data_IF_821726032260
#
_entry.id   IF_821726032260
#
_cell.length_a   1.000
_cell.length_b   1.000
_cell.length_c   1.000
_cell.angle_alpha   90.00
_cell.angle_beta   90.00
_cell.angle_gamma   90.00
#
_symmetry.space_group_name_H-M   'P 1'
#
loop_
_entity.id
_entity.type
_entity.pdbx_description
1 polymer ?
#
# COMPACT_ATOMS: atom_id res chain seq x y z
N UNK A 1 6.20 -3.44 32.87
CA UNK A 1 5.85 -4.51 33.68
C UNK A 1 4.89 -5.40 33.04
N UNK A 2 5.17 -6.34 31.93
CA UNK A 2 4.01 -7.51 31.93
C UNK A 2 5.19 -8.80 32.30
N UNK A 3 4.74 -9.21 33.36
CA UNK A 3 6.28 -10.86 33.54
C UNK A 3 4.65 -11.05 34.37
N UNK A 4 4.12 -12.25 34.23
CA UNK A 4 3.20 -13.41 35.26
C UNK A 4 2.03 -13.71 34.92
N UNK A 5 1.04 -13.93 33.59
CA UNK A 5 0.85 -14.40 33.65
C UNK A 5 0.66 -15.26 32.67
N UNK A 6 1.51 -16.31 31.92
CA UNK A 6 1.53 -17.56 31.02
C UNK A 6 1.85 -18.43 32.26
N UNK A 7 2.99 -17.62 33.50
CA UNK A 7 2.78 -19.57 34.48
C UNK A 7 1.60 -19.71 35.19
N UNK A 8 0.20 -18.93 35.47
CA UNK A 8 -0.36 -19.72 36.03
C UNK A 8 -1.32 -20.61 35.32
N UNK A 9 -1.60 -20.59 34.13
CA UNK A 9 -2.47 -21.70 33.66
C UNK A 9 -2.03 -23.23 33.53
N UNK A 10 -0.71 -23.14 33.09
CA UNK A 10 0.02 -24.58 33.47
C UNK A 10 0.24 -25.05 34.76
N UNK A 11 0.04 -24.46 35.80
CA UNK A 11 0.27 -24.91 37.17
C UNK A 11 -0.97 -26.16 37.52
N UNK A 12 -2.10 -25.64 37.06
CA UNK A 12 -3.54 -25.79 37.54
C UNK A 12 -3.43 -27.48 36.87
N UNK A 13 -3.05 -27.69 35.72
CA UNK A 13 -3.18 -28.71 35.06
C UNK A 13 -1.99 -29.27 35.43
N UNK A 14 -1.05 -28.99 35.66
CA UNK A 14 0.30 -29.91 36.38
C UNK A 14 -0.11 -30.27 37.87
N UNK A 15 -0.53 -29.76 38.46
CA UNK A 15 -1.18 -30.14 39.82
C UNK A 15 -2.54 -31.08 39.45
N UNK A 16 -3.27 -31.23 38.64
CA UNK A 16 -4.12 -32.20 38.30
C UNK A 16 -3.17 -33.80 37.76
N UNK A 17 -2.84 -33.20 37.01
CA UNK A 17 -2.11 -34.71 36.36
C UNK A 17 -1.35 -35.13 37.64
N UNK A 18 -0.42 -34.31 38.86
CA UNK A 18 0.32 -35.18 39.73
C UNK A 18 -0.04 -35.46 40.50
N UNK A 19 -1.21 -34.67 40.94
CA UNK A 19 -2.87 -35.74 41.93
C UNK A 19 -3.17 -36.65 41.65
N UNK A 20 -3.58 -37.06 40.16
CA UNK A 20 -3.97 -38.26 39.46
C UNK A 20 -2.77 -39.39 39.52
N UNK A 21 -1.68 -39.09 39.09
CA UNK A 21 -0.27 -40.30 39.55
C UNK A 21 -0.42 -40.60 40.53
N UNK A 22 -0.20 -39.56 41.99
CA UNK A 22 -0.12 -40.01 43.01
C UNK A 22 -1.45 -40.86 43.71
N UNK A 23 -2.61 -40.67 43.08
CA UNK A 23 -3.84 -41.57 43.38
C UNK A 23 -3.57 -42.93 43.19
N UNK A 24 -3.47 -43.08 41.82
CA UNK A 24 -2.77 -44.24 41.07
C UNK A 24 -1.92 -44.99 41.83
N UNK A 25 -0.59 -44.21 42.39
CA UNK A 25 0.33 -45.12 43.14
C UNK A 25 -0.07 -45.39 44.37
N UNK A 26 -0.59 -44.83 45.10
CA UNK A 26 -1.49 -45.16 46.60
C UNK A 26 -2.53 -46.30 46.23
N UNK A 27 -2.95 -46.62 45.59
CA UNK A 27 -3.95 -47.24 44.96
C UNK A 27 -2.95 -48.88 44.17
N UNK A 28 -2.33 -48.76 43.74
CA UNK A 28 -1.17 -49.80 43.97
C UNK A 28 -0.63 -50.51 44.64
N UNK A 29 -0.58 -49.48 45.90
CA UNK A 29 0.45 -50.09 47.04
C UNK A 29 -1.00 -50.38 47.95
N UNK A 30 -2.43 -50.84 47.78
CA UNK A 30 -3.22 -50.91 48.58
C UNK A 30 -3.25 -50.30 49.83
N UNK A 31 -2.81 -48.68 49.94
CA UNK A 31 -2.95 -48.10 50.78
C UNK A 31 -4.42 -47.56 51.12
N UNK A 32 -5.19 -47.38 50.22
CA UNK A 32 -6.42 -46.27 50.02
C UNK A 32 -7.44 -47.56 49.91
N UNK A 33 -8.43 -48.20 49.96
CA UNK A 33 -9.69 -48.53 49.52
C UNK A 33 -10.24 -47.82 48.05
N UNK A 34 -10.97 -49.22 47.90
CA UNK A 34 -11.56 -49.00 46.24
C UNK A 34 -13.00 -47.76 46.58
N UNK A 35 -13.72 -48.09 48.08
CA UNK A 35 -14.81 -47.04 48.14
C UNK A 35 -14.04 -45.08 48.37
N UNK A 36 -12.70 -44.60 48.05
CA UNK A 36 -11.98 -43.71 48.32
C UNK A 36 -11.76 -43.27 46.75
N UNK A 37 -11.33 -44.11 46.01
CA UNK A 37 -10.73 -43.90 44.47
C UNK A 37 -12.24 -43.06 44.04
N UNK A 38 -12.65 -44.38 43.57
CA UNK A 38 -14.32 -43.18 43.26
C UNK A 38 -14.39 -41.88 43.32
N UNK A 39 -15.14 -41.43 44.30
CA UNK A 39 -14.91 -40.00 44.71
C UNK A 39 -13.56 -39.10 43.92
N UNK A 40 -12.80 -39.35 44.74
CA UNK A 40 -11.46 -39.24 43.97
C UNK A 40 -11.17 -38.86 42.31
N UNK A 41 -11.75 -39.94 41.66
CA UNK A 41 -11.65 -39.88 39.97
C UNK A 41 -12.55 -39.25 39.76
N UNK A 42 -13.96 -39.03 40.41
CA UNK A 42 -14.57 -38.21 40.07
C UNK A 42 -14.40 -36.69 40.17
N UNK A 43 -14.00 -36.56 41.05
CA UNK A 43 -13.58 -34.97 41.50
C UNK A 43 -12.81 -34.29 40.37
N UNK A 44 -11.39 -35.30 40.08
CA UNK A 44 -10.66 -34.94 39.23
C UNK A 44 -10.83 -34.95 37.59
N UNK A 45 -12.52 -35.84 37.22
CA UNK A 45 -12.80 -35.63 36.16
C UNK A 45 -13.82 -34.59 36.11
N UNK A 46 -14.70 -34.30 36.98
CA UNK A 46 -15.17 -32.30 37.47
C UNK A 46 -14.13 -31.70 37.05
N UNK A 47 -13.00 -31.47 37.60
CA UNK A 47 -12.18 -30.45 37.55
C UNK A 47 -11.23 -30.29 35.69
N UNK A 48 -11.25 -31.33 35.47
CA UNK A 48 -11.00 -31.74 33.96
C UNK A 48 -11.88 -31.01 33.40
N UNK A 49 -13.03 -31.45 33.29
CA UNK A 49 -14.10 -30.57 32.59
C UNK A 49 -14.51 -29.06 32.93
N UNK A 50 -14.59 -28.42 34.29
CA UNK A 50 -14.48 -27.01 33.97
C UNK A 50 -13.26 -26.19 33.34
N UNK A 51 -12.33 -26.85 33.65
CA UNK A 51 -10.85 -26.56 32.57
C UNK A 51 -11.13 -26.94 31.47
N UNK A 52 -11.82 -27.78 30.95
CA UNK A 52 -11.95 -28.04 29.41
C UNK A 52 -12.95 -26.55 28.79
N UNK A 53 -14.48 -26.96 29.54
CA UNK A 53 -15.34 -25.66 29.25
C UNK A 53 -14.70 -23.98 29.80
N UNK A 54 -13.88 -23.92 30.46
CA UNK A 54 -12.97 -22.57 30.43
C UNK A 54 -12.35 -22.31 29.48
N UNK A 55 -11.31 -23.15 29.26
CA UNK A 55 -10.52 -23.27 27.83
C UNK A 55 -11.38 -22.85 26.37
N UNK A 56 -12.29 -23.89 26.62
CA UNK A 56 -13.61 -23.30 25.08
C UNK A 56 -14.09 -22.19 24.68
N UNK A 57 -14.15 -21.46 26.19
CA UNK A 57 -14.99 -20.41 26.32
C UNK A 57 -13.91 -19.06 26.21
N UNK A 58 -12.33 -19.48 26.61
CA UNK A 58 -11.50 -18.48 26.06
C UNK A 58 -11.08 -18.34 25.15
N UNK A 59 -11.31 -19.49 23.89
CA UNK A 59 -10.66 -19.70 23.06
C UNK A 59 -11.45 -18.85 21.66
N UNK A 60 -13.31 -19.21 21.81
CA UNK A 60 -14.43 -18.30 21.87
C UNK A 60 -14.46 -16.89 21.35
N UNK A 61 -14.12 -16.46 23.05
CA UNK A 61 -13.62 -14.75 22.84
C UNK A 61 -12.59 -14.13 22.23
N UNK A 62 -11.55 -15.28 22.39
CA UNK A 62 -10.58 -14.82 21.19
C UNK A 62 -10.20 -15.14 19.48
N UNK A 63 -11.23 -15.61 19.09
CA UNK A 63 -11.88 -15.74 17.85
C UNK A 63 -12.90 -14.26 17.57
N UNK A 64 -13.57 -14.16 18.77
CA UNK A 64 -14.38 -13.06 18.15
C UNK A 64 -13.69 -11.70 18.38
N UNK A 65 -12.73 -11.69 18.83
CA UNK A 65 -11.74 -10.64 19.18
C UNK A 65 -10.93 -10.62 17.80
N UNK A 66 -10.37 -11.51 17.63
CA UNK A 66 -9.36 -11.60 16.11
C UNK A 66 -10.49 -11.41 15.09
N UNK A 67 -11.50 -11.74 14.75
CA UNK A 67 -12.69 -11.55 13.98
C UNK A 67 -13.24 -9.83 13.85
N UNK A 68 -13.25 -9.24 14.92
CA UNK A 68 -12.92 -7.77 15.08
C UNK A 68 -11.86 -6.65 14.58
N UNK A 69 -10.83 -7.60 15.09
CA UNK A 69 -9.63 -6.75 14.82
C UNK A 69 -9.50 -7.04 13.46
N UNK A 70 -10.00 -7.89 12.60
CA UNK A 70 -10.38 -8.08 11.24
C UNK A 70 -11.12 -7.05 10.62
N UNK A 71 -12.58 -6.62 10.95
CA UNK A 71 -13.19 -6.33 10.40
C UNK A 71 -12.47 -4.78 10.55
N UNK A 72 -12.15 -4.02 11.71
CA UNK A 72 -11.23 -3.39 11.81
C UNK A 72 -9.84 -2.68 11.05
N UNK A 73 -9.52 -3.60 10.68
CA UNK A 73 -8.75 -3.18 9.91
C UNK A 73 -9.29 -3.71 7.94
N UNK A 74 -10.35 -3.81 8.17
CA UNK A 74 -10.80 -4.13 6.32
C UNK A 74 -11.31 -2.45 6.22
N UNK A 75 -11.60 -1.91 7.86
CA UNK A 75 -12.97 -0.54 7.37
C UNK A 75 -11.39 0.47 7.28
N UNK A 76 -10.31 0.28 8.31
CA UNK A 76 -9.21 1.10 7.63
C UNK A 76 -8.88 0.92 6.74
N UNK A 77 -8.56 -0.17 5.84
CA UNK A 77 -8.39 -0.21 5.01
C UNK A 77 -9.09 0.40 3.26
N UNK A 78 -10.56 0.33 3.85
CA UNK A 78 -10.96 0.70 2.79
C UNK A 78 -11.44 2.70 2.72
N UNK A 79 -11.18 3.13 4.00
CA UNK A 79 -11.06 4.53 4.36
C UNK A 79 -9.83 5.06 4.08
N UNK A 80 -9.02 4.55 3.75
CA UNK A 80 -7.12 5.01 2.92
C UNK A 80 -7.45 4.76 1.72
N UNK A 81 -8.51 5.26 1.12
CA UNK A 81 -8.60 6.06 -0.53
C UNK A 81 -7.57 6.62 -0.74
N UNK A 82 -6.46 6.17 -1.86
CA UNK A 82 -5.47 7.43 -2.03
C UNK A 82 -6.38 8.48 -2.28
N UNK A 83 -5.90 9.65 -1.90
CA UNK A 83 -6.21 11.27 -1.90
C UNK A 83 -6.33 11.19 -2.98
N UNK A 84 -7.56 11.59 -4.25
CA UNK A 84 -7.61 11.74 -5.38
C UNK A 84 -6.84 12.86 -6.03
N UNK A 85 -6.53 13.75 -4.84
CA UNK A 85 -5.31 15.28 -5.00
C UNK A 85 -3.85 14.69 -3.98
N UNK A 86 -3.09 14.94 -4.64
CA UNK A 86 -1.61 14.97 -3.62
C UNK A 86 -1.04 16.15 -3.92
N UNK A 87 -0.63 17.33 -2.72
CA UNK A 87 -0.10 18.55 -3.19
C UNK A 87 0.98 17.95 -3.06
N UNK A 88 2.12 17.77 -4.09
CA UNK A 88 4.02 18.04 -4.21
C UNK A 88 4.45 19.61 -3.92
N UNK A 89 5.10 19.31 -2.84
CA UNK A 89 6.22 20.43 -2.43
C UNK A 89 7.10 20.36 -3.23
N UNK A 90 8.11 21.50 -3.32
CA UNK A 90 8.86 21.99 -4.51
C UNK A 90 10.40 20.65 -3.82
N UNK A 91 10.02 20.34 -3.02
CA UNK A 91 11.68 19.02 -2.52
C UNK A 91 10.96 17.91 -3.15
N UNK A 92 9.73 17.55 -3.23
CA UNK A 92 9.09 15.96 -3.88
C UNK A 92 8.83 16.67 -5.45
N UNK A 93 9.02 17.36 -5.89
CA UNK A 93 8.29 17.79 -7.24
C UNK A 93 9.50 16.92 -8.51
N UNK A 94 10.84 16.64 -7.98
CA UNK A 94 11.57 15.73 -9.15
C UNK A 94 11.10 14.18 -8.85
N UNK A 95 11.21 14.08 -7.79
CA UNK A 95 10.61 12.87 -7.58
C UNK A 95 9.61 12.19 -7.59
N UNK A 96 8.50 13.15 -7.82
CA UNK A 96 7.23 12.52 -7.99
C UNK A 96 7.07 13.10 -9.47
N UNK A 97 7.75 13.49 -10.51
CA UNK A 97 7.96 13.62 -11.52
C UNK A 97 8.69 12.23 -12.74
N UNK A 98 9.52 12.02 -11.89
CA UNK A 98 10.29 10.71 -12.22
C UNK A 98 9.34 9.68 -12.22
N UNK A 99 8.50 9.26 -11.44
CA UNK A 99 7.76 8.53 -11.15
C UNK A 99 6.77 8.51 -11.80
N UNK A 100 5.95 9.58 -11.98
CA UNK A 100 5.00 9.82 -12.70
C UNK A 100 5.27 9.50 -14.17
N UNK A 101 6.47 10.28 -14.76
CA UNK A 101 7.13 9.73 -16.13
C UNK A 101 7.58 7.86 -16.09
N UNK A 102 7.83 7.39 -15.42
CA UNK A 102 8.02 6.33 -15.05
C UNK A 102 7.01 4.75 -15.20
N UNK A 103 5.44 5.42 -14.82
CA UNK A 103 4.61 4.72 -14.42
C UNK A 103 3.67 5.26 -15.57
N UNK A 104 3.48 6.09 -15.67
CA UNK A 104 2.65 6.11 -17.44
C UNK A 104 2.92 5.54 -18.55
N UNK A 105 1.54 5.25 -19.12
CA UNK A 105 0.94 4.44 -20.51
C UNK A 105 -0.11 4.61 -21.29
N UNK A 106 -0.25 3.92 -22.47
CA UNK A 106 -0.71 4.62 -23.26
C UNK A 106 -0.89 5.46 -23.95
N UNK A 107 -1.90 6.52 -24.06
CA UNK A 107 -1.74 7.61 -24.41
C UNK A 107 -1.82 8.57 -23.82
N UNK A 108 -0.73 10.04 -23.91
CA UNK A 108 -0.69 11.02 -22.92
C UNK A 108 -0.56 12.45 -23.75
N UNK A 109 -1.08 12.69 -22.55
CA UNK A 109 -1.48 14.19 -23.66
C UNK A 109 -0.70 15.79 -22.79
N UNK A 110 -0.01 16.34 -23.32
CA UNK A 110 1.11 17.46 -22.29
C UNK A 110 0.46 18.60 -22.94
N UNK A 111 -0.44 19.12 -21.83
CA UNK A 111 -0.93 20.56 -22.32
C UNK A 111 -0.48 21.62 -22.07
N UNK A 112 -0.17 22.28 -22.28
CA UNK A 112 0.26 24.11 -22.07
C UNK A 112 1.45 23.58 -21.19
N UNK A 113 2.75 22.63 -21.76
CA UNK A 113 3.64 22.27 -20.74
C UNK A 113 4.50 23.97 -21.10
N UNK A 114 5.48 24.62 -20.84
CA UNK A 114 6.60 25.66 -21.05
C UNK A 114 7.73 24.41 -20.92
N UNK A 115 7.90 25.13 -22.53
CA UNK A 115 8.69 24.36 -23.65
C UNK A 115 10.29 24.58 -23.20
N UNK A 116 10.73 25.74 -22.68
CA UNK A 116 11.62 26.34 -22.04
C UNK A 116 12.30 25.63 -21.25
N UNK A 117 11.46 24.53 -20.66
CA UNK A 117 11.57 23.67 -19.41
C UNK A 117 12.43 22.52 -20.11
N UNK A 118 12.14 22.12 -21.08
CA UNK A 118 12.56 20.93 -22.14
C UNK A 118 13.40 21.41 -22.92
N UNK A 119 14.14 22.60 -23.23
CA UNK A 119 14.65 23.43 -24.36
C UNK A 119 16.67 23.00 -24.34
N UNK A 120 17.08 23.26 -22.57
CA UNK A 120 18.17 22.31 -22.35
C UNK A 120 18.59 20.89 -22.34
N UNK A 121 19.24 20.70 -23.51
CA UNK A 121 19.34 19.13 -23.35
C UNK A 121 19.36 18.67 -22.12
N UNK A 122 19.76 18.89 -20.83
CA UNK A 122 20.04 17.68 -19.60
C UNK A 122 18.73 17.92 -19.26
N UNK A 123 17.65 18.69 -19.56
CA UNK A 123 16.35 19.19 -18.88
C UNK A 123 15.20 18.01 -20.11
N UNK A 124 15.77 18.38 -21.01
CA UNK A 124 15.25 17.08 -22.05
C UNK A 124 15.56 15.49 -21.79
N UNK A 125 16.69 15.09 -21.62
CA UNK A 125 17.12 13.97 -21.73
C UNK A 125 16.65 13.12 -19.82
N UNK A 126 16.51 14.13 -18.96
CA UNK A 126 15.80 14.10 -17.67
C UNK A 126 14.08 13.66 -17.72
N UNK A 127 13.67 14.68 -18.07
CA UNK A 127 12.14 14.93 -18.03
C UNK A 127 10.74 14.23 -19.49
N UNK A 128 11.42 14.76 -20.95
CA UNK A 128 10.39 14.41 -21.72
C UNK A 128 11.25 13.27 -22.66
N UNK A 129 13.10 12.60 -22.91
CA UNK A 129 13.15 11.66 -23.43
C UNK A 129 13.26 10.44 -22.60
N UNK A 130 12.78 10.13 -20.92
CA UNK A 130 12.36 8.98 -20.90
C UNK A 130 10.89 8.82 -21.51
N UNK A 131 9.97 9.63 -21.34
CA UNK A 131 8.76 9.45 -21.64
C UNK A 131 8.39 9.16 -23.11
N UNK A 132 9.01 9.78 -24.00
CA UNK A 132 9.02 9.28 -25.38
C UNK A 132 9.50 7.67 -25.67
N UNK A 133 10.79 7.48 -25.23
CA UNK A 133 11.35 6.23 -24.76
C UNK A 133 10.69 5.12 -23.78
N UNK A 134 9.58 5.75 -23.45
CA UNK A 134 9.19 4.54 -22.18
C UNK A 134 7.77 3.60 -23.44
N UNK A 135 8.16 2.21 -23.20
CA UNK A 135 7.50 1.14 -23.93
C UNK A 135 6.07 0.95 -24.01
N UNK A 136 5.75 1.33 -22.68
CA UNK A 136 4.61 1.44 -22.24
C UNK A 136 3.29 3.01 -22.99
N UNK A 137 4.20 3.80 -23.27
CA UNK A 137 4.00 5.03 -24.39
C UNK A 137 3.34 5.19 -25.49
N UNK A 138 2.25 4.85 -26.14
CA UNK A 138 2.18 4.39 -27.32
C UNK A 138 1.83 5.65 -28.55
N UNK A 139 1.38 6.95 -28.05
CA UNK A 139 1.43 8.33 -28.30
C UNK A 139 1.64 9.19 -27.25
N UNK A 140 2.31 10.54 -27.64
CA UNK A 140 2.52 11.68 -26.93
C UNK A 140 2.09 12.91 -28.00
N UNK A 141 0.65 13.53 -27.25
CA UNK A 141 0.11 14.93 -28.02
C UNK A 141 -0.13 15.97 -26.95
N UNK A 142 0.51 16.77 -27.65
CA UNK A 142 1.13 17.83 -27.36
C UNK A 142 0.00 19.24 -27.68
N UNK A 143 -0.59 19.91 -26.68
CA UNK A 143 -1.27 20.96 -27.10
C UNK A 143 -0.91 22.41 -26.22
N UNK A 144 -0.46 22.87 -27.31
CA UNK A 144 0.32 24.30 -26.87
C UNK A 144 0.02 25.57 -27.18
N UNK A 145 0.58 26.38 -26.56
CA UNK A 145 0.09 28.05 -26.91
C UNK A 145 1.07 28.43 -28.19
N UNK A 146 0.29 29.36 -28.83
CA UNK A 146 0.80 29.47 -30.06
C UNK A 146 2.14 30.29 -29.86
N UNK A 147 2.25 30.93 -28.78
CA UNK A 147 3.53 31.81 -28.57
C UNK A 147 5.00 31.05 -28.32
N UNK A 148 4.45 29.81 -28.21
CA UNK A 148 5.69 28.51 -27.66
C UNK A 148 5.88 27.73 -29.40
N UNK A 149 5.24 28.25 -30.44
CA UNK A 149 5.89 27.31 -31.74
C UNK A 149 7.10 27.36 -32.10
N UNK A 150 7.88 28.93 -32.42
CA UNK A 150 9.20 29.07 -32.22
C UNK A 150 10.18 28.51 -31.05
N UNK A 151 9.96 28.37 -29.83
CA UNK A 151 10.51 27.31 -29.06
C UNK A 151 10.71 25.61 -29.55
N UNK A 152 9.44 25.10 -29.91
CA UNK A 152 9.08 23.94 -30.31
C UNK A 152 9.96 23.61 -31.76
N UNK A 153 10.20 24.21 -32.57
CA UNK A 153 10.58 24.27 -34.19
C UNK A 153 12.30 24.19 -33.57
N UNK A 154 12.76 24.97 -32.82
CA UNK A 154 14.23 25.59 -33.12
C UNK A 154 15.17 24.67 -32.11
N UNK A 155 13.86 24.18 -30.51
CA UNK A 155 14.60 23.85 -29.61
C UNK A 155 14.24 22.06 -28.84
N UNK A 156 13.26 21.96 -28.94
CA UNK A 156 12.67 20.88 -28.46
C UNK A 156 12.25 19.60 -29.42
N UNK A 157 12.03 19.87 -30.75
CA UNK A 157 11.25 18.79 -32.25
C UNK A 157 12.82 18.61 -32.46
N UNK A 158 14.30 19.33 -32.69
CA UNK A 158 15.45 18.52 -32.92
C UNK A 158 15.80 17.79 -31.90
N UNK A 159 15.88 17.94 -30.88
CA UNK A 159 15.85 16.73 -30.08
C UNK A 159 14.92 15.45 -30.19
N UNK A 160 13.78 15.86 -30.21
CA UNK A 160 13.23 14.62 -30.61
C UNK A 160 13.01 14.01 -31.34
N UNK A 161 13.80 14.32 -32.61
CA UNK A 161 14.07 13.72 -33.85
C UNK A 161 15.39 12.63 -33.49
N UNK A 162 16.34 13.19 -32.09
CA UNK A 162 17.15 12.00 -32.19
C UNK A 162 17.00 11.03 -31.02
N UNK A 163 15.37 11.50 -31.06
CA UNK A 163 15.31 10.24 -29.67
C UNK A 163 14.54 8.55 -30.64
N UNK A 164 15.13 7.31 -30.58
CA UNK A 164 14.54 6.06 -31.05
C UNK A 164 13.53 6.11 -31.61
N UNK A 165 12.32 6.64 -30.42
CA UNK A 165 10.71 6.49 -30.54
C UNK A 165 9.90 7.58 -30.77
N UNK A 166 10.92 8.60 -31.68
CA UNK A 166 10.01 9.96 -32.02
C UNK A 166 8.65 10.09 -32.69
N UNK A 167 8.55 8.30 -33.31
CA UNK A 167 7.27 8.35 -33.96
C UNK A 167 5.93 8.50 -33.43
N UNK A 168 6.28 8.33 -32.40
CA UNK A 168 4.84 8.60 -30.90
C UNK A 168 4.80 10.11 -30.55
N UNK A 169 5.37 11.18 -30.98
CA UNK A 169 5.32 12.09 -30.72
C UNK A 169 4.67 12.55 -31.98
N UNK A 170 3.35 13.32 -31.63
CA UNK A 170 2.03 13.46 -32.78
C UNK A 170 2.81 15.04 -32.49
N UNK A 171 2.45 15.69 -34.64
CA UNK A 171 2.54 17.37 -34.20
C UNK A 171 1.82 17.94 -33.29
N UNK A 172 2.38 19.32 -32.67
CA UNK A 172 1.28 19.67 -31.50
C UNK A 172 0.46 20.13 -32.37
N UNK A 173 -0.94 20.37 -31.33
CA UNK A 173 -1.79 21.19 -31.54
C UNK A 173 -1.76 22.79 -31.34
N UNK A 174 -1.94 23.54 -31.50
CA UNK A 174 -1.68 25.24 -31.26
C UNK A 174 -3.14 25.67 -31.34
N UNK A 175 -2.56 26.29 -30.06
CA UNK A 175 -4.50 27.19 -29.83
C UNK A 175 -3.57 28.66 -28.94
N UNK A 176 -4.59 29.62 -29.00
CA UNK A 176 -4.40 30.67 -27.92
C UNK A 176 -4.83 29.95 -26.59
N UNK A 177 -4.22 29.63 -25.40
CA UNK A 177 -4.05 29.45 -24.26
C UNK A 177 -3.82 30.53 -23.36
N UNK A 178 -4.48 30.22 -21.92
CA UNK A 178 -4.01 30.81 -20.89
C UNK A 178 -3.29 30.35 -20.16
N UNK A 179 -2.25 31.00 -19.38
CA UNK A 179 -0.95 30.40 -18.97
C UNK A 179 -1.28 30.38 -17.15
N UNK A 180 -2.13 29.94 -17.19
CA UNK A 180 -3.10 29.73 -15.94
C UNK A 180 -2.65 28.45 -15.58
N UNK A 181 -2.76 27.49 -16.35
CA UNK A 181 -2.68 25.85 -16.03
C UNK A 181 -1.74 24.75 -16.94
N UNK A 182 -1.21 24.24 -16.72
CA UNK A 182 -0.07 23.05 -17.70
C UNK A 182 -0.13 21.50 -16.92
N UNK A 183 -0.64 20.98 -17.82
CA UNK A 183 -0.85 19.22 -17.10
C UNK A 183 0.19 18.23 -17.98
N UNK A 184 0.77 17.40 -17.15
CA UNK A 184 0.81 15.65 -18.17
C UNK A 184 -0.37 15.06 -18.09
N UNK A 185 -1.42 14.87 -18.74
CA UNK A 185 -2.19 13.50 -18.46
C UNK A 185 -1.91 12.01 -19.02
N UNK A 186 -1.62 10.75 -18.25
CA UNK A 186 -1.65 9.64 -18.86
C UNK A 186 -2.43 8.24 -18.30
N UNK A 187 -2.55 7.28 -18.60
CA UNK A 187 -2.80 6.05 -17.72
C UNK A 187 -1.85 5.59 -16.75
N UNK A 188 -1.69 5.92 -15.29
CA UNK A 188 -0.84 5.28 -14.80
C UNK A 188 -0.73 3.71 -14.63
N UNK A 189 0.72 3.28 -14.42
CA UNK A 189 0.29 1.76 -14.41
C UNK A 189 0.20 0.62 -13.52
N UNK A 190 0.41 2.10 -12.26
CA UNK A 190 0.25 1.44 -10.62
C UNK A 190 -1.32 1.45 -10.33
N UNK A 191 -1.75 2.68 -10.97
CA UNK A 191 -3.25 2.64 -10.43
C UNK A 191 -4.37 1.84 -11.23
N UNK A 192 -3.72 2.11 -12.42
CA UNK A 192 -4.91 1.48 -13.41
C UNK A 192 -5.63 2.83 -14.38
N UNK A 193 -5.60 4.14 -13.33
CA UNK A 193 -6.29 5.32 -13.61
C UNK A 193 -5.50 6.01 -14.69
N UNK A 194 -6.61 7.27 -14.97
CA UNK A 194 -5.52 8.11 -15.63
C UNK A 194 -5.67 8.79 -14.52
N UNK A 195 -4.37 9.57 -14.52
CA UNK A 195 -3.30 10.54 -13.51
C UNK A 195 -2.87 11.35 -14.01
N UNK A 196 -2.69 12.85 -13.70
CA UNK A 196 -2.45 14.06 -14.40
C UNK A 196 -1.45 14.89 -13.36
N UNK A 197 -0.16 14.95 -13.72
CA UNK A 197 0.49 15.71 -12.85
C UNK A 197 0.52 17.59 -13.42
N UNK A 198 -0.81 18.21 -12.63
CA UNK A 198 -0.64 19.13 -12.75
C UNK A 198 0.29 20.36 -11.97
N UNK A 199 0.25 21.28 -13.08
CA UNK A 199 1.29 22.54 -12.23
C UNK A 199 0.28 23.85 -12.42
N UNK A 200 0.39 25.00 -11.79
CA UNK A 200 -0.50 26.37 -11.94
C UNK A 200 0.85 27.16 -12.01
N UNK A 201 0.82 28.01 -13.31
CA UNK A 201 0.92 29.17 -13.37
C UNK A 201 0.32 30.45 -13.01
N UNK A 202 0.70 30.34 -11.92
CA UNK A 202 0.37 32.13 -11.04
C UNK A 202 1.34 32.71 -10.41
N UNK A 203 1.61 34.21 -10.15
CA UNK A 203 2.23 34.82 -9.25
C UNK A 203 2.18 34.17 -7.99
N UNK A 204 3.34 34.10 -7.58
CA UNK A 204 3.02 34.31 -5.87
C UNK A 204 2.11 34.96 -5.05
N UNK A 205 1.09 34.33 -4.85
CA UNK A 205 0.44 35.36 -3.67
C UNK A 205 0.48 35.87 -2.59
#
# INVERSE_FOLDING_TARGET
MKKHKFLSYEWDAIAGVLAAVIAIILHLLHIVDEAVVLPILLALLGLLFINFMRHTRSNELTAERVEQIGQSLAHLESGIQPPEVLLIGPRRLRTANERFLAEMQGETIWYNVCLSMYAPGPLFDALLRPAIENPQVTSIRFVLDESQRQAWEQQVRPQIDTCISRAKVAEPCWQALERNVSFILADSRHSGRAEALLSFWGEPF
#
